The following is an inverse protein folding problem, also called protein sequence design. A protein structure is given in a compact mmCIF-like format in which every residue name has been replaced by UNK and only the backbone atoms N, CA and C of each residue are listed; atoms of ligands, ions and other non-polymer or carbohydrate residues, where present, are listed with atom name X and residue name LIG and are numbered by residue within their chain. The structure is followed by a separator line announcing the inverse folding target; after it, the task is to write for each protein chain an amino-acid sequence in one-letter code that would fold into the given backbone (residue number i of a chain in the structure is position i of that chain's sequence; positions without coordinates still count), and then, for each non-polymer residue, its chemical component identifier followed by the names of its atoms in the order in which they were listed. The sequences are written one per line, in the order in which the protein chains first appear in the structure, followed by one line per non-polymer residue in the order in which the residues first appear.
data_IF_731516281416
#
_entry.id   IF_731516281416
#
_cell.length_a   1.000
_cell.length_b   1.000
_cell.length_c   1.000
_cell.angle_alpha   90.00
_cell.angle_beta   90.00
_cell.angle_gamma   90.00
#
_symmetry.space_group_name_H-M   'P 1'
#
loop_
_entity.id
_entity.type
_entity.pdbx_description
1 polymer ?
#
# COMPACT_ATOMS: atom_id res chain seq x y z
N UNK A 1 -2.42 24.29 6.15
CA UNK A 1 -2.13 23.32 5.18
C UNK A 1 -3.18 22.54 5.04
N UNK A 2 -4.06 21.85 4.06
CA UNK A 2 -4.41 21.21 3.33
C UNK A 2 -4.91 20.00 4.40
N UNK A 3 -5.91 20.24 5.15
CA UNK A 3 -6.68 19.30 6.01
C UNK A 3 -7.07 17.78 5.30
N UNK A 4 -5.89 17.23 4.42
CA UNK A 4 -6.23 16.03 3.86
C UNK A 4 -6.13 14.88 5.42
N UNK A 5 -7.06 14.15 5.85
CA UNK A 5 -6.80 13.05 6.31
C UNK A 5 -6.00 11.70 6.32
N UNK A 6 -5.17 11.94 6.99
CA UNK A 6 -4.29 10.74 7.05
C UNK A 6 -4.73 9.46 5.87
N UNK A 7 -5.92 8.98 6.22
CA UNK A 7 -6.09 7.77 5.33
C UNK A 7 -6.33 8.09 3.69
N UNK A 8 -6.64 9.32 3.91
CA UNK A 8 -6.89 9.73 1.86
C UNK A 8 -5.57 9.63 1.53
N UNK A 9 -4.54 9.94 2.60
CA UNK A 9 -3.17 10.62 1.96
C UNK A 9 -2.45 8.98 2.02
N UNK A 10 -2.66 7.79 2.62
CA UNK A 10 -1.83 7.20 2.44
C UNK A 10 -2.58 6.07 1.52
N UNK A 11 -3.97 6.29 0.96
CA UNK A 11 -4.30 5.77 -0.26
C UNK A 11 -3.52 6.58 -1.60
N UNK A 12 -3.64 7.53 -1.45
CA UNK A 12 -2.77 8.11 -2.53
C UNK A 12 -1.63 7.64 -2.83
N UNK A 13 -0.49 7.89 -1.42
CA UNK A 13 0.18 7.40 -1.88
C UNK A 13 0.67 5.93 -2.26
N UNK A 14 -0.26 5.14 -1.73
CA UNK A 14 -0.64 3.40 -2.47
C UNK A 14 -0.92 3.39 -3.87
N UNK A 15 -1.39 4.23 -4.05
CA UNK A 15 -1.91 4.39 -5.85
C UNK A 15 -0.51 4.89 -6.52
N UNK A 16 -0.31 5.96 -5.99
CA UNK A 16 1.05 6.59 -6.67
C UNK A 16 1.93 5.23 -7.22
N UNK A 17 2.65 4.52 -5.70
CA UNK A 17 3.51 3.43 -5.66
C UNK A 17 3.10 2.39 -6.64
N UNK A 18 1.87 1.80 -7.06
CA UNK A 18 1.32 1.08 -8.07
C UNK A 18 1.16 1.48 -9.48
N UNK A 19 1.27 3.09 -9.79
CA UNK A 19 1.56 3.05 -10.61
C UNK A 19 2.70 3.33 -11.36
N UNK A 20 3.94 4.07 -10.43
CA UNK A 20 5.30 3.42 -10.24
C UNK A 20 6.25 2.40 -10.65
N UNK A 21 5.57 1.48 -10.23
CA UNK A 21 5.93 0.15 -10.29
C UNK A 21 5.91 -0.55 -11.75
N UNK A 22 4.55 -0.25 -12.07
CA UNK A 22 3.83 -0.57 -13.55
C UNK A 22 4.27 0.38 -14.76
N UNK A 23 4.94 1.74 -14.26
CA UNK A 23 5.44 2.16 -15.25
C UNK A 23 6.52 1.88 -16.39
N UNK A 24 6.75 1.26 -17.21
CA UNK A 24 7.95 0.81 -18.32
C UNK A 24 8.99 1.53 -17.91
N UNK A 25 9.23 2.88 -17.86
CA UNK A 25 10.53 3.32 -17.51
C UNK A 25 10.70 2.99 -16.31
N UNK A 26 10.00 2.84 -15.35
CA UNK A 26 10.93 2.01 -13.65
C UNK A 26 11.56 0.31 -14.49
N UNK A 27 10.38 -0.09 -14.97
CA UNK A 27 10.86 -1.29 -15.08
C UNK A 27 11.98 -1.63 -15.69
N UNK A 28 12.59 -0.71 -16.93
CA UNK A 28 13.71 -0.61 -17.65
C UNK A 28 15.14 0.00 -16.45
N UNK A 29 14.85 0.61 -15.50
CA UNK A 29 16.02 0.84 -15.03
C UNK A 29 16.49 -0.13 -14.39
N UNK A 30 18.18 -0.38 -14.39
CA UNK A 30 18.74 -0.89 -13.38
C UNK A 30 19.08 -0.19 -11.95
N UNK A 31 17.71 -0.45 -11.35
CA UNK A 31 17.75 0.00 -10.36
C UNK A 31 17.54 -1.23 -9.18
N UNK A 32 18.59 -0.94 -8.24
CA UNK A 32 18.36 -1.81 -6.55
C UNK A 32 18.62 -1.50 -5.78
N UNK A 33 17.74 -0.83 -4.91
CA UNK A 33 17.70 -0.02 -3.64
C UNK A 33 17.90 -0.92 -2.94
N UNK A 34 18.35 -0.85 -2.01
CA UNK A 34 18.10 -1.41 -0.88
C UNK A 34 16.75 -1.94 -0.09
N UNK A 35 15.64 -0.92 -0.01
CA UNK A 35 14.50 -0.92 -0.13
C UNK A 35 13.32 -0.73 -1.27
N UNK A 36 13.17 -1.95 -1.71
CA UNK A 36 12.03 -1.95 -2.64
C UNK A 36 10.56 -0.99 -2.88
N UNK A 37 9.92 -1.04 -4.03
CA UNK A 37 8.74 -0.35 -3.69
C UNK A 37 7.77 -1.28 -3.03
N UNK A 38 8.34 -2.64 -3.07
CA UNK A 38 7.20 -3.41 -2.53
C UNK A 38 7.56 -2.88 -1.03
N UNK A 39 8.22 -2.53 -0.20
CA UNK A 39 8.52 -2.54 0.57
C UNK A 39 8.17 -1.60 1.37
N UNK A 40 7.88 -0.11 0.62
CA UNK A 40 7.12 1.34 0.59
C UNK A 40 5.33 0.58 0.73
N UNK A 41 5.00 0.34 -0.22
CA UNK A 41 3.61 -0.27 0.07
C UNK A 41 3.08 -1.50 1.06
N UNK A 42 3.95 -1.92 1.89
CA UNK A 42 4.30 -2.83 2.71
C UNK A 42 3.64 -1.90 4.02
N UNK A 43 4.69 -0.78 3.93
CA UNK A 43 4.91 0.16 5.08
C UNK A 43 3.63 0.89 5.26
N UNK A 44 3.31 1.26 3.76
CA UNK A 44 2.01 2.14 3.72
C UNK A 44 0.52 1.12 4.65
N UNK A 45 0.41 0.13 4.32
CA UNK A 45 -0.38 -0.74 5.20
C UNK A 45 -0.50 -1.13 6.06
N UNK A 46 0.48 -1.41 7.14
CA UNK A 46 0.83 -1.17 8.20
C UNK A 46 -0.02 0.54 8.78
N UNK A 47 0.68 1.17 8.06
CA UNK A 47 0.34 2.57 9.04
C UNK A 47 -0.63 3.03 8.41
N UNK A 48 -1.86 2.24 7.55
CA UNK A 48 -3.26 2.52 7.57
C UNK A 48 -3.90 1.66 8.34
N UNK A 49 -3.79 0.38 9.00
CA UNK A 49 -4.11 -0.63 9.70
C UNK A 49 -3.96 0.15 11.35
N UNK A 50 -2.58 0.96 11.47
CA UNK A 50 -2.61 1.70 12.66
C UNK A 50 -3.50 2.77 12.83
N UNK A 51 -3.62 3.94 11.75
CA UNK A 51 -4.39 4.94 11.80
C UNK A 51 -6.10 4.76 11.84
N UNK A 52 -6.31 3.33 11.26
CA UNK A 52 -7.79 2.49 11.49
C UNK A 52 -8.22 3.20 12.99
N UNK A 53 -9.24 3.56 13.44
CA UNK A 53 -9.76 3.61 14.76
C UNK A 53 -10.25 1.77 15.18
N UNK A 54 -9.79 2.12 16.66
CA UNK A 54 -9.52 0.29 17.29
C UNK A 54 -11.06 -0.53 17.17
N UNK A 55 -12.16 -0.09 16.36
CA UNK A 55 -13.48 -0.24 16.70
C UNK A 55 -14.49 -0.86 15.60
N UNK A 56 -13.26 -1.03 14.25
CA UNK A 56 -13.37 -1.78 13.15
C UNK A 56 -12.64 -3.00 13.50
N UNK A 57 -13.67 -4.46 13.06
CA UNK A 57 -12.97 -5.85 13.63
C UNK A 57 -12.64 -5.80 11.62
N UNK A 58 -11.26 -6.74 11.40
CA UNK A 58 -10.73 -6.44 10.30
C UNK A 58 -11.22 -7.21 9.94
N UNK A 59 -12.14 -6.92 8.27
CA UNK A 59 -12.48 -7.89 7.44
C UNK A 59 -11.57 -9.04 6.72
N UNK A 60 -10.50 -9.48 7.37
CA UNK A 60 -9.71 -10.49 7.08
C UNK A 60 -10.64 -10.91 5.98
N UNK A 61 -9.99 -10.77 4.29
CA UNK A 61 -10.85 -11.34 3.48
C UNK A 61 -10.82 -12.58 3.70
N UNK A 62 -12.01 -13.37 3.73
CA UNK A 62 -12.48 -14.76 3.62
C UNK A 62 -11.72 -15.28 2.59
N UNK A 63 -10.31 -15.97 2.41
CA UNK A 63 -9.69 -16.81 1.60
C UNK A 63 -10.86 -18.10 1.50
N UNK A 64 -12.25 -17.77 0.94
CA UNK A 64 -13.00 -18.71 0.63
C UNK A 64 -12.43 -19.77 -0.50
N UNK A 65 -11.22 -20.08 -0.99
CA UNK A 65 -10.36 -20.42 -2.40
C UNK A 65 -9.91 -21.61 -2.06
N UNK A 66 -9.87 -22.41 -0.49
CA UNK A 66 -9.35 -23.57 -0.28
C UNK A 66 -10.09 -24.84 -0.21
N UNK A 67 -11.57 -25.37 -0.56
CA UNK A 67 -12.16 -26.18 -0.60
C UNK A 67 -11.87 -26.83 -1.95
N UNK A 68 -10.77 -27.80 -2.40
CA UNK A 68 -11.07 -28.75 -3.08
C UNK A 68 -11.68 -30.01 -2.84
#
# INVERSE_FOLDING_TARGET
MSSQPLPDLIAQAQQLLTQIRQHPQFQALDYHPDLSIGDAIQALNELSFSALPSSEPLQVFSLEGFNQ
#
